data_IF_493074544849
#
_entry.id   IF_493074544849
#
_cell.length_a   1.000
_cell.length_b   1.000
_cell.length_c   1.000
_cell.angle_alpha   90.00
_cell.angle_beta   90.00
_cell.angle_gamma   90.00
#
_symmetry.space_group_name_H-M   'P 1'
#
loop_
_entity.id
_entity.type
_entity.pdbx_description
1 polymer ?
#
# COMPACT_ATOMS: atom_id res chain seq x y z
N UNK A 1 1.04 6.58 1.96
CA UNK A 1 1.55 7.40 1.54
C UNK A 1 0.45 9.09 2.05
N UNK A 2 1.07 9.22 3.43
CA UNK A 2 0.73 10.64 4.23
C UNK A 2 1.86 11.07 5.00
N UNK A 3 2.85 10.33 5.34
CA UNK A 3 4.42 10.66 5.86
C UNK A 3 5.00 12.12 5.92
N UNK A 4 4.82 12.14 4.63
CA UNK A 4 5.76 13.21 3.68
C UNK A 4 4.86 14.45 3.60
N UNK A 5 3.35 14.01 3.65
CA UNK A 5 2.76 14.89 3.09
C UNK A 5 2.64 16.34 4.60
N UNK A 6 2.81 15.55 5.95
CA UNK A 6 3.16 16.49 6.92
C UNK A 6 4.37 17.21 6.68
N UNK A 7 5.15 17.21 6.20
CA UNK A 7 6.70 17.86 6.42
C UNK A 7 6.46 18.53 4.90
N UNK A 8 5.69 18.54 3.18
CA UNK A 8 5.70 19.36 2.25
C UNK A 8 4.50 20.19 2.52
N UNK A 9 3.50 20.66 3.24
CA UNK A 9 2.68 21.49 3.84
C UNK A 9 2.32 22.33 2.80
N UNK A 10 2.97 22.38 1.14
CA UNK A 10 2.65 23.14 0.21
C UNK A 10 1.87 22.41 -0.57
N UNK A 11 1.83 21.19 -0.77
CA UNK A 11 1.30 19.77 -2.18
C UNK A 11 0.16 19.46 -1.39
N UNK A 12 -0.77 19.72 -2.38
CA UNK A 12 -2.12 18.61 -2.34
C UNK A 12 -2.14 17.58 -2.64
N UNK A 13 -2.38 16.71 -2.02
CA UNK A 13 -2.54 15.04 -2.07
C UNK A 13 -2.48 14.42 -3.57
N UNK A 14 -3.24 15.36 -4.56
CA UNK A 14 -3.28 15.01 -5.86
C UNK A 14 -1.85 15.60 -6.13
N UNK A 15 -1.31 16.09 -5.93
CA UNK A 15 0.20 16.88 -6.59
C UNK A 15 1.18 16.07 -6.21
N UNK A 16 1.11 15.87 -4.38
CA UNK A 16 2.04 14.81 -4.21
C UNK A 16 1.97 13.51 -4.77
N UNK A 17 0.77 12.87 -5.16
CA UNK A 17 0.90 11.56 -5.85
C UNK A 17 1.13 11.36 -7.08
N UNK A 18 0.66 12.56 -7.79
CA UNK A 18 1.95 12.75 -8.98
C UNK A 18 3.36 12.92 -8.82
N UNK A 19 3.80 12.94 -7.95
CA UNK A 19 5.12 13.45 -7.81
C UNK A 19 5.56 12.34 -7.74
N UNK A 20 5.15 11.63 -6.76
CA UNK A 20 6.37 9.84 -6.16
C UNK A 20 5.67 9.02 -7.49
N UNK A 21 4.78 8.92 -8.20
CA UNK A 21 4.43 8.29 -9.33
C UNK A 21 5.28 8.74 -10.55
N UNK A 22 5.72 9.98 -11.16
CA UNK A 22 6.74 10.99 -11.85
C UNK A 22 8.20 10.17 -11.51
N UNK A 23 8.34 10.12 -10.20
CA UNK A 23 9.23 9.55 -9.72
C UNK A 23 9.51 8.35 -9.50
N UNK A 24 8.24 7.35 -9.77
CA UNK A 24 8.92 6.02 -9.50
C UNK A 24 8.80 5.67 -8.49
N UNK A 25 8.48 6.41 -7.21
CA UNK A 25 8.53 6.43 -5.48
C UNK A 25 7.74 5.46 -5.37
N UNK A 26 6.39 5.46 -6.39
CA UNK A 26 5.14 4.80 -6.03
C UNK A 26 5.23 3.82 -6.99
N UNK A 27 6.44 3.17 -7.06
CA UNK A 27 6.64 1.76 -7.78
C UNK A 27 6.96 0.64 -6.60
N UNK A 28 7.15 -0.62 -7.04
CA UNK A 28 7.67 -1.89 -6.41
C UNK A 28 9.36 -1.91 -7.01
N UNK A 29 10.03 -2.07 -6.48
CA UNK A 29 11.42 -2.16 -7.09
C UNK A 29 11.57 -3.24 -7.98
N UNK A 30 11.89 -3.28 -9.19
CA UNK A 30 12.23 -4.53 -10.43
C UNK A 30 13.03 -5.34 -9.80
N UNK A 31 12.07 -6.37 -8.80
CA UNK A 31 12.77 -7.71 -8.75
C UNK A 31 13.23 -8.36 -9.39
N UNK A 32 14.61 -9.67 -9.91
CA UNK A 32 14.99 -9.85 -10.85
C UNK A 32 14.30 -11.59 -10.43
N UNK A 33 13.03 -11.53 -9.24
CA UNK A 33 12.27 -12.65 -9.59
C UNK A 33 11.17 -12.83 -10.72
N UNK A 34 10.74 -14.07 -11.30
CA UNK A 34 9.91 -14.20 -12.13
C UNK A 34 8.80 -13.64 -11.55
N UNK A 35 8.19 -12.64 -12.22
CA UNK A 35 7.05 -11.92 -12.77
C UNK A 35 5.74 -13.22 -11.47
N UNK A 36 5.69 -13.33 -10.79
CA UNK A 36 4.29 -13.92 -10.19
C UNK A 36 3.15 -14.16 -10.73
N UNK A 37 1.98 -14.85 -11.47
CA UNK A 37 1.39 -14.55 -12.21
C UNK A 37 -0.04 -14.08 -11.49
N UNK A 38 -0.72 -12.89 -11.89
CA UNK A 38 -1.32 -12.54 -11.66
C UNK A 38 -2.54 -13.14 -11.09
N UNK A 39 -2.99 -13.63 -9.85
CA UNK A 39 -3.64 -14.29 -9.66
C UNK A 39 -4.98 -13.69 -9.31
N UNK A 40 -6.28 -13.64 -10.05
CA UNK A 40 -7.48 -12.90 -9.12
C UNK A 40 -7.54 -13.31 -7.76
N UNK A 41 -8.20 -12.44 -7.17
CA UNK A 41 -8.85 -12.66 -6.01
C UNK A 41 -10.35 -13.89 -6.07
N UNK A 42 -9.54 -14.68 -4.86
CA UNK A 42 -11.19 -15.40 -4.33
C UNK A 42 -12.47 -15.21 -4.35
N UNK A 43 -13.52 -15.06 -5.14
CA UNK A 43 -14.92 -14.72 -4.28
C UNK A 43 -14.93 -15.50 -3.10
N UNK A 44 -15.26 -14.63 -2.34
CA UNK A 44 -16.11 -15.07 -1.06
C UNK A 44 -17.41 -15.08 -1.23
N UNK A 45 -18.65 -16.02 -0.50
CA UNK A 45 -20.01 -15.56 -0.43
C UNK A 45 -19.96 -14.65 0.51
N UNK A 46 -21.43 -13.83 0.64
CA UNK A 46 -21.89 -13.02 1.77
C UNK A 46 -21.47 -13.46 3.25
N UNK A 47 -20.83 -12.82 4.50
CA UNK A 47 -20.40 -13.60 5.48
C UNK A 47 -18.67 -13.53 5.39
N UNK A 48 -18.23 -13.72 4.84
CA UNK A 48 -16.94 -13.51 4.35
C UNK A 48 -15.55 -12.49 4.52
N UNK A 49 -15.14 -12.19 6.01
CA UNK A 49 -14.09 -10.86 6.31
C UNK A 49 -12.99 -10.88 5.98
N UNK A 50 -12.63 -10.71 4.77
CA UNK A 50 -10.85 -10.26 4.46
C UNK A 50 -9.89 -9.73 5.29
N UNK A 51 -9.53 -10.24 5.98
CA UNK A 51 -8.34 -9.66 7.21
C UNK A 51 -6.80 -9.49 6.40
N UNK A 52 -6.13 -8.52 6.43
CA UNK A 52 -5.10 -8.51 6.01
C UNK A 52 -3.81 -8.28 6.87
N UNK A 53 -2.54 -8.49 7.26
CA UNK A 53 -2.11 -8.00 8.30
C UNK A 53 -0.38 -7.32 7.39
N UNK A 54 0.20 -6.32 8.07
CA UNK A 54 1.39 -6.11 7.43
C UNK A 54 2.29 -5.40 8.45
N UNK A 55 3.57 -5.73 8.59
CA UNK A 55 4.50 -4.95 9.32
C UNK A 55 5.38 -3.82 8.53
N UNK A 56 5.63 -2.85 9.55
CA UNK A 56 6.02 -1.42 8.88
C UNK A 56 6.91 -1.23 9.27
N UNK A 57 7.98 -1.16 9.22
CA UNK A 57 9.47 -0.99 9.97
C UNK A 57 9.18 0.64 9.81
N UNK A 58 9.54 1.71 11.10
CA UNK A 58 9.65 2.74 11.28
C UNK A 58 11.22 3.03 11.76
N UNK A 59 11.38 4.28 12.25
CA UNK A 59 12.28 4.74 12.86
C UNK A 59 12.30 4.57 14.37
N UNK A 60 11.30 3.93 14.65
CA UNK A 60 10.86 4.01 16.33
C UNK A 60 10.48 2.38 16.91
N UNK A 61 10.45 1.83 15.50
CA UNK A 61 10.96 0.08 15.49
C UNK A 61 9.96 -0.52 14.56
N UNK A 62 9.18 -1.78 15.22
CA UNK A 62 7.81 -2.04 14.78
C UNK A 62 6.52 -2.04 14.45
N UNK A 63 5.95 -1.49 13.96
CA UNK A 63 4.63 -1.45 13.79
C UNK A 63 3.37 -2.53 12.93
N UNK A 64 2.51 -2.67 13.89
CA UNK A 64 1.47 -3.55 12.85
C UNK A 64 0.48 -3.41 12.20
N UNK A 65 0.00 -3.34 10.87
CA UNK A 65 -1.01 -2.70 10.45
C UNK A 65 -2.17 -3.92 10.07
N UNK A 66 -3.12 -4.14 10.79
CA UNK A 66 -4.52 -4.65 10.77
C UNK A 66 -5.49 -4.14 9.72
N UNK A 67 -5.86 -4.63 9.11
CA UNK A 67 -6.74 -4.46 7.82
C UNK A 67 -8.33 -5.64 7.71
N UNK A 68 -9.27 -5.33 8.06
CA UNK A 68 -10.33 -6.02 7.95
C UNK A 68 -11.15 -5.09 6.74
N UNK A 69 -11.43 -6.25 5.48
CA UNK A 69 -12.52 -5.63 4.33
C UNK A 69 -13.60 -6.50 4.55
N UNK A 70 -14.91 -5.97 3.88
CA UNK A 70 -15.87 -6.54 3.94
C UNK A 70 -15.73 -6.53 2.30
N UNK A 71 -15.81 -7.74 1.50
CA UNK A 71 -15.52 -7.99 0.13
C UNK A 71 -16.76 -8.73 -0.69
N UNK A 72 -18.15 -8.26 0.24
CA UNK A 72 -18.98 -8.75 -0.77
C UNK A 72 -19.39 -7.66 -1.39
#
# INVERSE_FOLDING_TARGET
>A
MHVLQRFIFRLSRSSLNRLYQRHGISTLPRSAEPVRDKKTFKRYPLGYLHINNTEVHTAEGRAYLFVAIDRT
#
